data_IF_168408798388
#
_entry.id   IF_168408798388
#
_cell.length_a   1.000
_cell.length_b   1.000
_cell.length_c   1.000
_cell.angle_alpha   90.00
_cell.angle_beta   90.00
_cell.angle_gamma   90.00
#
_symmetry.space_group_name_H-M   'P 1'
#
loop_
_entity.id
_entity.type
_entity.pdbx_description
1 polymer ?
#
# COMPACT_ATOMS: atom_id res chain seq x y z
N UNK A 1 -15.12 -11.62 -48.23
CA UNK A 1 -16.42 -11.32 -48.06
C UNK A 1 -16.59 -11.53 -46.54
N UNK A 2 -16.68 -10.78 -45.60
CA UNK A 2 -17.56 -10.16 -44.98
C UNK A 2 -18.31 -10.41 -44.15
N UNK A 3 -19.20 -10.56 -43.12
CA UNK A 3 -20.04 -10.64 -42.34
C UNK A 3 -19.51 -10.88 -40.79
N UNK A 4 -18.74 -9.26 -40.34
CA UNK A 4 -19.81 -9.15 -38.60
C UNK A 4 -20.02 -9.81 -37.57
N UNK A 5 -19.16 -9.73 -36.44
CA UNK A 5 -19.54 -9.19 -35.04
C UNK A 5 -21.20 -8.81 -35.09
N UNK A 6 -20.73 -9.54 -34.07
CA UNK A 6 -22.69 -9.38 -32.82
C UNK A 6 -21.24 -9.10 -31.78
N UNK A 7 -21.06 -7.75 -31.30
CA UNK A 7 -20.80 -7.74 -29.88
C UNK A 7 -22.08 -7.60 -29.36
N UNK A 8 -22.69 -7.96 -28.48
CA UNK A 8 -23.98 -7.99 -27.20
C UNK A 8 -23.58 -6.61 -26.77
N UNK A 9 -23.84 -5.62 -27.26
CA UNK A 9 -23.96 -3.85 -26.87
C UNK A 9 -24.72 -4.10 -25.54
N UNK A 10 -23.98 -4.20 -24.44
CA UNK A 10 -24.65 -3.96 -23.07
C UNK A 10 -25.01 -2.53 -23.27
N UNK A 11 -26.67 -2.23 -23.14
CA UNK A 11 -27.30 -1.01 -22.74
C UNK A 11 -27.16 -0.85 -21.67
N UNK A 12 -25.97 0.10 -21.26
CA UNK A 12 -25.92 0.84 -20.40
C UNK A 12 -26.51 2.03 -20.43
N UNK A 13 -27.78 2.65 -20.07
CA UNK A 13 -28.32 3.56 -20.30
C UNK A 13 -27.72 4.54 -19.62
N UNK A 14 -27.04 5.67 -20.48
CA UNK A 14 -26.77 6.94 -19.55
C UNK A 14 -27.93 7.68 -18.66
N UNK A 15 -27.55 7.61 -17.39
CA UNK A 15 -28.86 9.07 -16.80
C UNK A 15 -28.01 8.56 -15.25
N UNK A 16 -26.75 7.95 -14.27
CA UNK A 16 -26.80 8.22 -12.69
C UNK A 16 -25.69 8.10 -12.63
N UNK A 17 -24.82 8.97 -12.97
CA UNK A 17 -23.15 8.19 -12.40
C UNK A 17 -22.05 9.78 -12.46
N UNK A 18 -22.72 11.29 -11.71
CA UNK A 18 -21.66 11.79 -12.05
C UNK A 18 -21.35 12.25 -10.43
N UNK A 19 -21.82 12.66 -9.31
CA UNK A 19 -22.12 12.30 -8.26
C UNK A 19 -21.21 10.92 -7.47
N UNK A 20 -21.07 9.87 -7.84
CA UNK A 20 -20.77 8.84 -7.21
C UNK A 20 -19.34 8.96 -7.39
N UNK A 21 -18.91 9.29 -8.80
CA UNK A 21 -17.33 9.05 -8.67
C UNK A 21 -16.80 9.98 -8.07
N UNK A 22 -17.27 11.31 -7.87
CA UNK A 22 -16.08 12.35 -7.10
C UNK A 22 -16.24 12.29 -5.51
N UNK A 23 -17.40 11.69 -5.47
CA UNK A 23 -17.65 10.83 -3.13
C UNK A 23 -16.75 9.79 -3.00
N UNK A 24 -16.96 8.50 -4.09
CA UNK A 24 -15.97 7.76 -4.32
C UNK A 24 -14.17 7.71 -3.84
N UNK A 25 -14.03 9.01 -5.28
CA UNK A 25 -12.82 9.52 -5.26
C UNK A 25 -12.25 10.12 -3.94
N UNK A 26 -13.09 11.05 -3.36
CA UNK A 26 -12.95 11.34 -2.40
C UNK A 26 -12.65 10.26 -0.70
N UNK A 27 -13.12 9.30 -0.66
CA UNK A 27 -13.81 8.36 0.04
C UNK A 27 -12.12 7.30 -0.24
N UNK A 28 -11.66 7.17 -1.23
CA UNK A 28 -10.62 6.76 -1.57
C UNK A 28 -9.56 7.23 -1.01
N UNK A 29 -9.21 8.62 -1.08
CA UNK A 29 -8.03 9.58 -1.23
C UNK A 29 -8.27 9.24 0.50
N UNK A 30 -9.27 9.70 1.71
CA UNK A 30 -9.27 9.90 2.63
C UNK A 30 -9.05 8.60 3.16
N UNK A 31 -9.23 7.09 2.52
CA UNK A 31 -8.94 6.26 3.08
C UNK A 31 -7.39 5.85 2.94
N UNK A 32 -6.77 6.19 2.00
CA UNK A 32 -5.18 6.11 1.61
C UNK A 32 -4.85 6.97 2.56
N UNK A 33 -5.35 7.73 3.29
CA UNK A 33 -4.31 9.10 3.85
C UNK A 33 -4.55 8.21 5.52
N UNK A 34 -5.85 7.59 5.99
CA UNK A 34 -5.90 7.02 7.01
C UNK A 34 -4.83 5.19 6.98
N UNK A 35 -4.91 4.93 5.61
CA UNK A 35 -3.83 3.70 5.92
C UNK A 35 -2.49 4.54 6.17
N UNK A 36 -2.15 5.14 5.40
CA UNK A 36 -0.54 5.66 5.44
C UNK A 36 -0.27 6.25 6.74
N UNK A 37 -1.20 6.82 7.18
CA UNK A 37 -0.94 7.34 8.64
C UNK A 37 -0.90 6.27 9.46
N UNK A 38 -1.72 5.33 9.49
CA UNK A 38 -1.36 3.95 10.54
C UNK A 38 -0.01 3.47 10.15
N UNK A 39 -0.27 3.35 8.69
CA UNK A 39 1.53 2.61 8.62
C UNK A 39 2.46 3.44 9.57
N UNK A 40 2.50 4.89 10.09
CA UNK A 40 3.59 5.41 10.42
C UNK A 40 3.53 4.88 11.48
N UNK A 41 1.62 5.32 12.35
CA UNK A 41 1.63 5.11 13.88
C UNK A 41 2.32 3.61 14.05
N UNK A 42 2.57 2.64 13.06
CA UNK A 42 3.03 1.18 13.32
C UNK A 42 4.68 1.21 13.21
N UNK A 43 5.56 2.10 12.57
CA UNK A 43 6.72 2.44 12.83
C UNK A 43 6.86 3.06 14.30
N UNK A 44 5.96 3.99 14.70
CA UNK A 44 6.61 4.78 15.95
C UNK A 44 6.49 3.67 17.47
N UNK A 45 4.94 2.92 17.51
CA UNK A 45 4.94 1.80 18.19
C UNK A 45 5.70 0.97 18.32
N UNK A 46 5.84 0.67 17.35
CA UNK A 46 6.91 -0.94 17.02
C UNK A 46 8.21 -0.11 17.71
N UNK A 47 8.94 0.85 17.80
CA UNK A 47 10.42 1.28 18.05
C UNK A 47 10.48 1.53 19.94
N UNK A 48 8.59 1.33 20.19
CA UNK A 48 8.26 0.96 21.93
C UNK A 48 8.85 -0.12 22.69
N UNK A 49 8.18 -1.18 21.77
CA UNK A 49 8.35 -2.23 21.82
C UNK A 49 10.08 -2.63 21.98
N UNK A 50 10.80 -2.65 20.78
CA UNK A 50 11.74 -2.38 20.98
C UNK A 50 13.21 -1.80 19.82
N UNK A 51 13.96 -1.76 19.67
CA UNK A 51 15.00 -0.69 18.62
C UNK A 51 14.96 -1.44 17.11
N UNK A 52 14.70 -3.12 17.51
CA UNK A 52 14.98 -4.14 16.93
C UNK A 52 13.67 -4.48 15.97
N UNK A 53 13.07 -4.17 16.46
CA UNK A 53 11.28 -4.32 16.24
C UNK A 53 11.24 -3.24 14.81
N UNK A 54 11.65 -1.79 15.82
CA UNK A 54 11.37 -0.80 15.07
C UNK A 54 11.99 -0.82 13.99
N UNK A 55 13.63 -0.56 13.56
CA UNK A 55 14.19 -0.58 12.64
C UNK A 55 13.67 -1.61 11.73
N UNK A 56 13.52 -3.24 12.22
CA UNK A 56 12.83 -4.25 11.28
C UNK A 56 11.19 -3.62 10.28
N UNK A 57 10.44 -3.10 11.24
CA UNK A 57 9.03 -2.80 10.75
C UNK A 57 9.03 -1.12 10.10
N UNK A 58 10.28 -0.37 9.95
CA UNK A 58 10.55 0.86 9.56
C UNK A 58 10.93 0.06 8.02
N UNK A 59 11.67 -0.87 7.79
CA UNK A 59 12.26 -1.07 6.40
C UNK A 59 10.98 -1.39 5.41
N UNK A 60 10.48 -2.77 6.24
CA UNK A 60 9.15 -3.45 5.55
C UNK A 60 8.18 -1.88 4.76
N UNK A 61 8.29 -0.88 6.19
CA UNK A 61 6.63 0.35 5.72
C UNK A 61 7.75 0.61 4.72
N UNK A 62 8.49 1.45 4.40
CA UNK A 62 9.25 1.94 3.46
C UNK A 62 9.19 0.72 2.33
N UNK A 63 9.96 0.11 2.13
CA UNK A 63 9.62 -0.82 0.81
C UNK A 63 8.05 -1.05 0.44
N UNK A 64 7.12 -1.61 1.54
CA UNK A 64 5.85 -1.27 0.95
C UNK A 64 5.10 -0.14 0.20
N UNK A 65 5.67 1.04 1.13
CA UNK A 65 5.55 2.47 0.52
C UNK A 65 5.94 2.90 -0.65
N UNK A 66 7.23 2.52 -1.03
CA UNK A 66 7.78 2.46 -2.43
C UNK A 66 7.07 1.79 -3.24
N UNK A 67 6.58 0.38 -3.21
CA UNK A 67 5.63 -0.12 -4.28
C UNK A 67 4.24 0.69 -4.23
N UNK A 68 3.44 0.83 -3.36
CA UNK A 68 2.19 1.45 -3.36
C UNK A 68 2.58 2.97 -4.03
N UNK A 69 3.17 3.78 -3.97
CA UNK A 69 3.98 4.97 -4.84
C UNK A 69 3.87 5.27 -5.77
N UNK A 70 5.08 3.91 -6.37
CA UNK A 70 5.19 3.05 -8.06
C UNK A 70 3.75 2.89 -8.70
N UNK A 71 2.87 2.28 -7.60
CA UNK A 71 1.58 1.90 -8.38
C UNK A 71 0.77 2.93 -8.84
N UNK A 72 0.54 3.52 -7.59
CA UNK A 72 -0.47 5.13 -7.73
C UNK A 72 0.36 5.57 -8.96
N UNK A 73 1.50 6.17 -9.32
CA UNK A 73 1.96 6.60 -10.31
C UNK A 73 1.81 5.86 -11.64
N UNK A 74 1.80 5.10 -11.66
CA UNK A 74 1.43 4.25 -12.52
C UNK A 74 0.42 3.99 -13.38
N UNK A 75 -1.01 3.70 -12.21
CA UNK A 75 -1.98 4.24 -12.27
C UNK A 75 -2.63 5.54 -13.05
N UNK A 76 -1.93 6.66 -12.52
CA UNK A 76 -1.95 8.22 -13.40
C UNK A 76 -1.84 8.67 -13.69
N UNK A 77 -0.65 8.11 -14.36
CA UNK A 77 0.16 8.11 -15.80
C UNK A 77 -0.52 7.52 -17.08
N UNK A 78 -0.67 5.85 -16.46
CA UNK A 78 -1.65 5.50 -17.68
C UNK A 78 -2.92 5.74 -17.54
N UNK A 79 -3.84 6.56 -16.92
CA UNK A 79 -5.48 7.00 -17.45
C UNK A 79 -5.33 8.43 -17.65
N UNK A 80 -4.01 8.99 -17.87
CA UNK A 80 -3.58 9.93 -18.23
C UNK A 80 -4.09 11.02 -16.73
N UNK A 81 -4.58 11.02 -15.76
CA UNK A 81 -4.45 12.01 -14.82
C UNK A 81 -3.70 12.43 -14.06
N UNK A 82 -2.14 12.19 -14.67
CA UNK A 82 -0.93 12.82 -13.87
C UNK A 82 -1.38 14.53 -13.51
N UNK A 83 -1.09 15.36 -12.78
CA UNK A 83 -1.86 16.18 -12.29
C UNK A 83 -1.01 17.30 -11.50
N UNK A 84 -0.81 18.11 -11.03
CA UNK A 84 -0.22 18.74 -9.88
C UNK A 84 -0.82 18.26 -8.63
N UNK A 85 -1.89 17.72 -8.99
CA UNK A 85 -2.51 17.71 -7.32
C UNK A 85 -2.33 16.14 -6.71
N UNK A 86 -1.93 15.21 -8.00
CA UNK A 86 -1.29 13.71 -7.85
C UNK A 86 0.17 13.92 -7.11
N UNK A 87 1.08 14.95 -7.29
CA UNK A 87 2.11 15.04 -6.58
C UNK A 87 2.04 15.91 -5.20
N UNK A 88 0.74 16.49 -4.90
CA UNK A 88 -0.12 17.09 -3.75
C UNK A 88 -0.18 15.94 -2.57
N UNK A 89 -0.83 14.97 -3.24
CA UNK A 89 -1.14 13.48 -3.25
C UNK A 89 0.19 12.74 -2.07
N UNK A 90 1.05 12.69 -2.95
CA UNK A 90 2.09 11.57 -2.62
C UNK A 90 3.07 12.83 -1.37
N UNK A 91 2.58 14.06 -1.05
CA UNK A 91 3.67 14.84 -0.09
C UNK A 91 2.69 14.58 0.94
N UNK A 92 1.25 14.73 1.11
CA UNK A 92 0.65 14.29 1.76
C UNK A 92 0.52 13.19 2.43
N UNK A 93 0.50 12.12 1.75
CA UNK A 93 1.13 10.59 2.53
C UNK A 93 2.25 10.57 2.57
N UNK A 94 3.62 11.36 2.62
CA UNK A 94 4.94 11.40 3.47
C UNK A 94 4.78 12.05 4.47
N UNK A 95 3.48 13.18 4.53
CA UNK A 95 3.20 14.30 5.97
C UNK A 95 2.36 13.02 7.15
N UNK A 96 1.36 12.38 6.46
CA UNK A 96 0.69 11.31 7.61
C UNK A 96 1.37 10.30 7.59
N UNK A 97 2.45 9.91 7.39
CA UNK A 97 3.29 8.86 7.91
C UNK A 97 4.38 9.17 8.30
N UNK A 98 4.90 10.40 8.51
CA UNK A 98 5.85 11.07 9.74
C UNK A 98 4.90 11.06 10.90
N UNK A 99 3.26 11.80 10.87
CA UNK A 99 2.68 12.38 11.41
C UNK A 99 2.32 10.83 12.00
N UNK A 100 1.86 10.35 11.65
CA UNK A 100 1.62 8.58 12.93
C UNK A 100 2.42 8.24 13.42
N UNK A 101 3.72 8.37 12.78
CA UNK A 101 5.15 7.78 13.38
C UNK A 101 5.78 8.30 14.66
N UNK A 102 5.45 10.06 14.37
CA UNK A 102 5.47 10.51 15.82
C UNK A 102 4.31 10.59 16.54
N UNK A 103 2.71 10.62 16.08
CA UNK A 103 2.16 9.85 17.23
C UNK A 103 2.60 8.79 17.84
N UNK A 104 2.60 7.58 16.86
CA UNK A 104 2.86 6.54 17.64
C UNK A 104 4.09 6.35 18.95
N UNK A 105 4.96 7.23 18.49
CA UNK A 105 6.22 7.64 19.50
C UNK A 105 5.44 7.63 20.89
N UNK A 106 4.65 8.49 20.89
CA UNK A 106 3.98 9.83 22.23
C UNK A 106 2.58 8.80 22.58
N UNK A 107 1.98 8.64 21.89
CA UNK A 107 0.80 7.82 22.15
C UNK A 107 1.17 6.29 23.25
N UNK A 108 0.41 6.28 24.29
CA UNK A 108 0.58 5.25 25.32
C UNK A 108 -0.61 4.07 25.34
N UNK A 109 0.04 3.17 24.96
CA UNK A 109 -1.26 2.02 24.82
C UNK A 109 -0.48 0.50 25.94
N UNK A 110 -1.40 0.03 26.23
CA UNK A 110 -1.31 -1.40 26.79
C UNK A 110 -0.41 -2.63 26.04
N UNK A 111 0.04 -3.16 26.09
CA UNK A 111 1.06 -4.50 25.50
C UNK A 111 0.01 -5.66 24.86
N UNK A 112 -0.69 -5.39 25.55
CA UNK A 112 -1.84 -6.42 24.69
C UNK A 112 -2.55 -5.56 23.46
N UNK A 113 -2.92 -4.58 23.82
CA UNK A 113 -3.67 -3.51 22.87
C UNK A 113 -2.51 -3.57 21.54
N UNK A 114 -1.15 -3.20 21.84
CA UNK A 114 0.25 -2.98 20.91
C UNK A 114 0.12 -4.24 20.06
N UNK A 115 0.60 -5.57 20.70
CA UNK A 115 0.54 -7.01 20.28
C UNK A 115 -0.38 -7.01 19.31
N UNK A 116 -1.83 -7.17 19.66
CA UNK A 116 -2.73 -6.87 18.74
C UNK A 116 -3.00 -6.21 17.76
N UNK A 117 -2.79 -4.62 17.84
CA UNK A 117 -2.58 -3.93 16.87
C UNK A 117 -1.11 -4.05 15.98
N UNK A 118 -0.32 -4.94 16.30
CA UNK A 118 0.84 -5.07 15.54
C UNK A 118 0.89 -6.28 14.52
N UNK A 119 -0.11 -7.50 15.16
CA UNK A 119 -0.27 -8.63 14.89
C UNK A 119 -1.58 -8.37 13.48
N UNK A 120 -2.49 -7.12 14.12
CA UNK A 120 -3.69 -6.95 12.50
C UNK A 120 -2.99 -5.93 12.02
N UNK A 121 -1.92 -5.27 11.72
CA UNK A 121 -0.90 -4.89 10.76
C UNK A 121 -0.38 -5.62 10.02
N UNK A 122 0.32 -6.59 10.71
CA UNK A 122 1.26 -7.70 9.86
C UNK A 122 0.48 -8.09 8.68
N UNK A 123 -0.96 -8.74 9.71
CA UNK A 123 -1.87 -9.74 8.78
C UNK A 123 -2.47 -8.98 7.95
N UNK A 124 -2.61 -7.56 7.44
CA UNK A 124 -2.81 -6.36 6.69
C UNK A 124 -2.31 -6.22 5.38
N UNK A 125 -0.85 -6.51 6.06
CA UNK A 125 0.42 -6.45 4.61
C UNK A 125 0.67 -7.07 3.96
N UNK A 126 0.09 -8.84 4.95
CA UNK A 126 0.53 -9.85 4.45
C UNK A 126 -0.85 -9.89 3.11
N UNK A 127 -2.30 -9.75 3.81
CA UNK A 127 -3.32 -9.81 2.63
C UNK A 127 -2.69 -8.95 1.81
N UNK A 128 -2.47 -7.43 1.57
CA UNK A 128 -2.32 -6.62 0.27
C UNK A 128 -1.39 -6.81 -0.27
N UNK A 129 -0.36 -7.50 0.18
CA UNK A 129 0.98 -8.07 -0.40
C UNK A 129 0.39 -9.62 -1.37
N UNK A 130 -0.23 -10.55 -0.90
CA UNK A 130 -0.90 -11.47 -1.33
C UNK A 130 -2.02 -11.20 -2.75
N UNK A 131 -3.28 -10.79 -1.95
CA UNK A 131 -3.82 -10.16 -3.11
C UNK A 131 -4.17 -9.63 -3.79
N UNK A 132 -3.39 -8.44 -3.83
CA UNK A 132 -3.12 -7.54 -4.58
C UNK A 132 -1.74 -7.21 -5.80
N UNK A 133 -0.71 -6.51 -4.75
CA UNK A 133 0.68 -6.62 -5.58
C UNK A 133 1.51 -8.14 -6.25
N UNK A 134 1.43 -9.27 -5.23
CA UNK A 134 1.62 -10.47 -6.05
C UNK A 134 0.88 -10.76 -7.35
N UNK A 135 -0.44 -10.52 -6.98
CA UNK A 135 -0.93 -10.94 -8.78
C UNK A 135 -0.69 -9.93 -9.61
N UNK A 136 -0.54 -8.64 -9.43
CA UNK A 136 -0.27 -7.86 -10.59
C UNK A 136 0.72 -7.89 -10.46
N UNK A 137 1.97 -8.54 -10.01
CA UNK A 137 3.10 -8.75 -10.74
C UNK A 137 3.22 -9.59 -11.65
N UNK A 138 2.29 -10.82 -11.32
CA UNK A 138 2.33 -11.58 -11.59
C UNK A 138 2.07 -11.82 -13.17
N UNK A 139 0.78 -11.00 -13.35
CA UNK A 139 -0.33 -10.79 -14.49
C UNK A 139 0.23 -10.44 -15.62
N UNK A 140 1.07 -8.86 -15.80
CA UNK A 140 1.20 -8.59 -16.63
C UNK A 140 2.89 -9.38 -17.65
N UNK A 141 3.66 -9.68 -16.88
CA UNK A 141 4.92 -10.20 -16.83
C UNK A 141 5.37 -11.30 -16.37
N UNK A 142 4.16 -12.44 -16.38
CA UNK A 142 4.58 -14.21 -15.36
C UNK A 142 6.23 -14.47 -16.29
N UNK A 143 7.14 -14.29 -15.31
CA UNK A 143 8.60 -14.95 -15.84
C UNK A 143 9.25 -15.21 -14.71
N UNK A 144 9.94 -16.34 -14.38
CA UNK A 144 11.03 -16.61 -14.01
C UNK A 144 11.62 -16.03 -13.07
N UNK A 145 12.01 -14.88 -13.80
CA UNK A 145 12.70 -13.23 -12.82
C UNK A 145 11.56 -12.94 -11.98
N UNK A 146 10.23 -12.29 -12.66
CA UNK A 146 9.41 -12.18 -11.28
C UNK A 146 9.48 -12.70 -10.36
N UNK A 147 9.46 -13.98 -10.40
CA UNK A 147 9.00 -14.84 -9.61
C UNK A 147 10.77 -15.31 -8.48
N UNK A 148 11.47 -15.39 -9.25
CA UNK A 148 12.71 -15.04 -8.45
C UNK A 148 13.21 -13.68 -7.62
N UNK A 149 12.19 -12.53 -7.90
CA UNK A 149 12.40 -11.27 -7.58
C UNK A 149 11.84 -11.54 -6.20
N UNK A 150 10.45 -11.78 -5.92
CA UNK A 150 9.83 -11.78 -5.20
C UNK A 150 10.48 -12.64 -3.69
N UNK A 151 11.01 -14.01 -4.38
CA UNK A 151 12.09 -14.76 -3.42
C UNK A 151 12.97 -13.89 -3.33
N UNK A 152 13.87 -12.98 -3.70
CA UNK A 152 14.76 -12.31 -3.19
C UNK A 152 14.47 -11.01 -2.65
N UNK A 153 13.03 -10.63 -2.55
CA UNK A 153 12.95 -10.07 -1.58
C UNK A 153 12.29 -10.43 -0.06
N UNK A 154 11.51 -11.64 0.15
CA UNK A 154 11.85 -12.48 0.73
C UNK A 154 12.63 -12.66 1.82
N UNK A 155 14.13 -13.48 1.03
CA UNK A 155 15.30 -13.41 1.42
C UNK A 155 16.21 -12.37 2.33
N UNK A 156 15.53 -11.23 1.65
CA UNK A 156 16.13 -9.72 1.93
C UNK A 156 15.51 -9.06 3.52
N UNK A 157 14.78 -9.52 3.27
CA UNK A 157 13.96 -9.32 4.42
C UNK A 157 13.75 -10.52 5.77
N UNK A 158 13.95 -11.90 5.25
CA UNK A 158 14.64 -12.50 6.22
C UNK A 158 16.16 -12.00 6.88
N UNK A 159 17.02 -12.26 5.90
CA UNK A 159 18.16 -11.36 6.22
C UNK A 159 18.39 -10.20 7.26
N UNK A 160 17.68 -9.04 6.74
CA UNK A 160 17.04 -8.50 7.55
C UNK A 160 16.74 -8.67 8.77
N UNK A 161 15.84 -9.01 9.20
CA UNK A 161 15.18 -9.78 10.98
C UNK A 161 16.46 -10.01 11.51
N UNK A 162 17.69 -11.15 10.76
CA UNK A 162 18.31 -12.06 11.29
C UNK A 162 19.35 -11.26 12.22
N UNK A 163 19.50 -10.20 10.77
CA UNK A 163 20.92 -9.70 11.40
C UNK A 163 20.65 -8.57 12.13
N UNK A 164 19.16 -8.18 12.51
CA UNK A 164 18.79 -7.06 13.98
C UNK A 164 18.79 -7.89 15.20
N UNK A 165 18.66 -8.96 15.25
CA UNK A 165 18.26 -9.94 16.56
C UNK A 165 19.59 -10.75 16.88
N UNK A 166 20.73 -10.42 15.84
CA UNK A 166 21.98 -10.78 16.27
C UNK A 166 22.77 -9.97 17.15
#
# INVERSE_FOLDING_TARGET
MSGAHEKVESDYGNDHEHRHGITAGLIGAGAMVVHVFLDGVAIGVSFRVSNALGIAVTIAVVAHAFSDGLNTVALLINTGNWKRSSVLLLILDGIARVGGATLGTYIAINDSLLGGYLSLFAGMLIYLATSHILPEAHSKHPSRLTLLSTLAGLGFMFIVINAIEM
#
